data_IF_420661560353
#
_entry.id   IF_420661560353
#
_cell.length_a   1.000
_cell.length_b   1.000
_cell.length_c   1.000
_cell.angle_alpha   90.00
_cell.angle_beta   90.00
_cell.angle_gamma   90.00
#
_symmetry.space_group_name_H-M   'P 1'
#
loop_
_entity.id
_entity.type
_entity.pdbx_description
1 polymer ?
#
# COMPACT_ATOMS: atom_id res chain seq x y z
N UNK A 1 -9.10 21.77 18.73
CA UNK A 1 -8.98 20.34 19.14
C UNK A 1 -9.60 19.19 17.94
N UNK A 2 -8.73 18.89 17.02
CA UNK A 2 -9.41 17.91 16.30
C UNK A 2 -8.65 16.63 16.73
N UNK A 3 -9.70 15.56 16.91
CA UNK A 3 -9.86 14.36 17.39
C UNK A 3 -8.94 13.42 16.66
N UNK A 4 -7.81 12.26 17.22
CA UNK A 4 -7.09 11.49 16.75
C UNK A 4 -7.66 10.62 15.52
N UNK A 5 -6.44 10.19 14.90
CA UNK A 5 -6.44 9.39 13.42
C UNK A 5 -5.22 8.74 13.72
N UNK A 6 -4.64 7.90 14.84
CA UNK A 6 -3.49 7.34 14.41
C UNK A 6 -3.53 5.86 13.93
N UNK A 7 -3.85 6.37 12.57
CA UNK A 7 -3.75 5.67 11.44
C UNK A 7 -3.21 6.01 9.92
N UNK A 8 -2.13 5.58 9.85
CA UNK A 8 -1.31 5.43 8.72
C UNK A 8 -2.30 5.76 7.36
N UNK A 9 -2.85 6.17 6.42
CA UNK A 9 -3.70 6.54 5.20
C UNK A 9 -2.29 6.46 4.49
N UNK A 10 -2.42 5.56 3.04
CA UNK A 10 -1.57 5.15 1.89
C UNK A 10 -0.74 5.55 1.15
N UNK A 11 -1.91 6.81 0.87
CA UNK A 11 -1.10 7.66 0.52
C UNK A 11 0.02 8.73 0.15
N UNK A 12 0.48 7.85 1.86
CA UNK A 12 1.78 8.69 1.96
C UNK A 12 3.18 8.67 1.89
N UNK A 13 3.45 6.85 1.26
CA UNK A 13 4.56 6.15 0.61
C UNK A 13 4.85 6.48 -1.00
N UNK A 14 3.63 7.15 -1.75
CA UNK A 14 4.42 6.85 -3.41
C UNK A 14 4.44 8.46 -3.64
N UNK A 15 4.10 9.35 -3.12
CA UNK A 15 3.84 11.15 -3.45
C UNK A 15 4.43 12.03 -2.69
N UNK A 16 4.15 11.94 -1.16
CA UNK A 16 4.68 13.24 -0.34
C UNK A 16 5.45 12.39 1.20
N UNK A 17 6.49 12.32 1.35
CA UNK A 17 7.38 12.25 2.47
C UNK A 17 7.57 11.48 4.07
N UNK A 18 6.96 10.01 3.62
CA UNK A 18 8.70 9.54 4.49
C UNK A 18 9.35 8.29 2.94
N UNK A 19 10.40 8.86 2.93
CA UNK A 19 10.91 8.25 2.19
C UNK A 19 11.64 6.97 3.16
N UNK A 20 11.93 5.84 2.77
CA UNK A 20 12.34 4.71 3.58
C UNK A 20 12.92 4.84 4.56
N UNK A 21 13.99 5.98 4.37
CA UNK A 21 14.96 5.90 5.58
C UNK A 21 13.69 7.17 6.90
N UNK A 22 12.66 7.55 6.54
CA UNK A 22 11.85 8.09 7.26
C UNK A 22 10.79 6.87 8.12
N UNK A 23 10.75 6.23 7.37
CA UNK A 23 9.80 4.75 8.01
C UNK A 23 10.75 4.09 8.98
N UNK A 24 12.09 4.10 8.57
CA UNK A 24 13.19 3.33 9.37
C UNK A 24 13.71 3.83 10.45
N UNK A 25 13.19 5.43 10.70
CA UNK A 25 13.57 6.11 11.91
C UNK A 25 11.90 6.23 12.78
N UNK A 26 11.04 5.54 12.62
CA UNK A 26 9.96 5.28 13.49
C UNK A 26 9.92 4.32 14.21
N UNK A 27 9.13 4.16 15.50
CA UNK A 27 8.83 3.07 16.61
C UNK A 27 7.88 2.18 15.50
N UNK A 28 8.58 0.63 15.69
CA UNK A 28 7.42 0.02 15.13
C UNK A 28 5.99 0.29 15.53
N UNK A 29 5.86 0.19 16.85
CA UNK A 29 4.06 0.80 17.29
C UNK A 29 3.68 1.90 16.74
N UNK A 30 4.32 2.80 15.92
CA UNK A 30 3.67 3.82 15.31
C UNK A 30 2.77 3.44 13.92
N UNK A 31 3.06 2.12 13.72
CA UNK A 31 2.60 1.58 12.04
C UNK A 31 1.39 0.44 12.49
N UNK A 32 0.48 1.05 12.70
CA UNK A 32 -0.81 0.22 13.03
C UNK A 32 -1.20 -0.18 11.79
N UNK A 33 -1.07 0.00 10.62
CA UNK A 33 -1.90 -0.72 9.55
C UNK A 33 -0.50 -0.30 7.96
N UNK A 34 -0.42 -1.40 7.09
CA UNK A 34 -0.10 -1.60 6.11
C UNK A 34 -0.96 -1.89 5.27
N UNK A 35 -1.84 -0.66 4.18
CA UNK A 35 -2.38 -1.05 3.06
C UNK A 35 -1.47 -1.49 1.97
N UNK A 36 -1.56 -2.32 1.40
CA UNK A 36 -0.90 -2.54 0.40
C UNK A 36 -1.64 -2.38 -1.17
N UNK A 37 -1.00 -1.77 -2.11
CA UNK A 37 -1.16 -1.32 -3.18
C UNK A 37 0.30 -1.70 -3.91
N UNK A 38 -0.02 -1.37 -5.26
CA UNK A 38 1.11 -1.05 -6.25
C UNK A 38 0.66 -0.19 -6.79
N UNK A 39 2.08 0.43 -8.22
CA UNK A 39 1.53 1.77 -9.09
C UNK A 39 1.86 1.37 -10.66
N UNK A 40 1.98 2.58 -11.37
CA UNK A 40 2.13 2.00 -12.60
C UNK A 40 3.58 2.83 -12.39
N UNK A 41 5.07 2.19 -13.77
CA UNK A 41 6.44 3.09 -14.05
C UNK A 41 5.93 4.43 -14.55
N UNK A 42 5.09 5.16 -14.98
CA UNK A 42 5.34 6.31 -15.05
C UNK A 42 3.92 7.10 -14.30
N UNK A 43 3.90 8.11 -13.40
CA UNK A 43 2.51 9.05 -13.20
C UNK A 43 2.34 9.77 -13.81
N UNK A 44 0.81 9.66 -13.45
CA UNK A 44 0.34 11.01 -14.17
C UNK A 44 0.44 12.21 -13.74
N UNK A 45 0.13 13.20 -14.90
CA UNK A 45 -0.12 14.64 -14.87
C UNK A 45 -0.79 15.15 -13.57
N UNK A 46 -1.59 13.89 -12.71
CA UNK A 46 -2.46 14.09 -11.61
C UNK A 46 -2.65 12.81 -11.07
N UNK A 47 -1.54 13.17 -10.10
CA UNK A 47 -1.11 12.18 -8.97
C UNK A 47 -2.20 11.68 -8.62
N UNK A 48 -3.41 12.88 -7.85
CA UNK A 48 -4.57 12.62 -7.20
C UNK A 48 -5.94 11.63 -7.75
N UNK A 49 -5.68 11.94 -8.68
CA UNK A 49 -6.55 11.41 -9.54
C UNK A 49 -6.09 9.98 -10.38
N UNK A 50 -4.68 9.53 -10.24
CA UNK A 50 -3.73 8.42 -10.67
C UNK A 50 -4.32 7.33 -9.71
N UNK A 51 -3.87 7.53 -8.26
CA UNK A 51 -4.11 7.26 -6.89
C UNK A 51 -5.64 6.49 -6.08
N UNK A 52 -6.38 7.27 -6.83
CA UNK A 52 -7.85 7.26 -6.90
C UNK A 52 -8.72 6.24 -7.57
N UNK A 53 -8.01 6.00 -8.94
CA UNK A 53 -8.36 5.11 -10.00
C UNK A 53 -7.56 4.13 -10.84
N UNK A 54 -6.05 3.94 -10.36
CA UNK A 54 -5.11 3.32 -11.26
C UNK A 54 -3.97 2.83 -10.22
N UNK A 55 -4.62 2.42 -9.42
CA UNK A 55 -3.56 1.52 -8.07
C UNK A 55 -3.51 0.47 -8.66
N UNK A 56 -2.60 -0.45 -8.71
CA UNK A 56 -2.28 -2.05 -9.06
C UNK A 56 -2.70 -2.96 -7.86
N UNK A 57 -2.67 -4.11 -8.15
CA UNK A 57 -2.50 -5.04 -7.16
C UNK A 57 -1.35 -5.23 -6.71
N UNK A 58 -0.96 -5.69 -5.39
CA UNK A 58 0.51 -5.46 -4.78
C UNK A 58 1.15 -6.54 -5.49
N UNK A 59 2.48 -6.21 -5.97
CA UNK A 59 3.62 -6.98 -6.78
C UNK A 59 3.17 -6.64 -8.33
N UNK A 60 1.98 -6.19 -9.13
CA UNK A 60 1.77 -5.87 -10.11
C UNK A 60 2.77 -4.40 -10.85
N UNK A 61 3.16 -3.98 -10.08
CA UNK A 61 3.89 -2.50 -10.47
C UNK A 61 5.57 -2.65 -9.95
N UNK A 62 5.57 -1.19 -9.56
CA UNK A 62 7.03 -1.06 -9.60
C UNK A 62 7.47 -0.48 -8.50
N UNK A 63 6.62 -0.74 -7.09
CA UNK A 63 6.84 -0.48 -5.98
C UNK A 63 7.66 -1.26 -4.90
N UNK A 64 8.82 -0.88 -4.61
CA UNK A 64 9.69 -1.91 -4.06
C UNK A 64 8.72 -2.51 -2.51
N UNK A 65 7.68 -3.28 -2.43
CA UNK A 65 7.58 -3.58 -1.52
C UNK A 65 8.22 -4.43 -0.96
N UNK A 66 9.03 -5.26 -1.02
CA UNK A 66 9.99 -5.87 -0.50
C UNK A 66 11.20 -5.21 0.38
N UNK A 67 11.74 -4.23 0.00
CA UNK A 67 12.03 -3.12 1.02
C UNK A 67 11.66 -2.95 2.23
N UNK A 68 9.96 -2.28 1.60
CA UNK A 68 9.09 -1.20 2.38
C UNK A 68 8.76 -2.33 3.79
N UNK A 69 8.45 -3.49 3.18
CA UNK A 69 8.61 -4.61 4.84
C UNK A 69 9.38 -4.91 5.20
N UNK A 70 11.17 -5.20 4.67
CA UNK A 70 11.77 -5.32 5.53
C UNK A 70 12.23 -4.41 6.58
N UNK A 71 12.04 -2.92 6.24
CA UNK A 71 12.08 -2.05 7.07
C UNK A 71 10.92 -2.11 8.08
N UNK A 72 9.73 -2.46 7.87
CA UNK A 72 8.45 -3.12 8.73
C UNK A 72 9.47 -3.82 10.01
N UNK A 73 9.96 -4.92 9.20
CA UNK A 73 10.73 -6.02 9.90
C UNK A 73 11.76 -5.53 10.81
N UNK A 74 12.45 -4.24 10.44
CA UNK A 74 13.93 -3.94 11.06
C UNK A 74 13.67 -3.18 12.25
N UNK A 75 12.22 -2.31 12.16
CA UNK A 75 11.49 -1.81 13.04
C UNK A 75 10.69 -2.33 14.07
N UNK A 76 10.59 -3.45 14.02
CA UNK A 76 9.90 -4.27 14.89
C UNK A 76 8.54 -3.95 14.78
N UNK A 77 7.67 -3.57 13.76
CA UNK A 77 6.25 -3.03 13.24
C UNK A 77 5.45 -4.54 13.10
N UNK A 78 4.25 -4.77 13.83
CA UNK A 78 3.26 -5.59 12.69
C UNK A 78 2.04 -4.91 12.57
N UNK A 79 1.94 -4.36 11.82
CA UNK A 79 0.61 -3.35 11.55
C UNK A 79 -0.63 -4.57 10.69
N UNK A 80 -1.64 -4.07 11.18
CA UNK A 80 -2.41 -4.75 10.17
C UNK A 80 -2.62 -4.80 8.85
N UNK A 81 -2.66 -5.34 7.66
CA UNK A 81 -2.56 -5.10 6.60
C UNK A 81 -3.33 -5.59 6.05
N UNK A 82 -4.22 -4.55 4.89
CA UNK A 82 -5.16 -4.39 4.37
C UNK A 82 -4.81 -4.10 2.26
N UNK A 83 -5.74 -4.81 2.01
CA UNK A 83 -5.20 -4.77 0.43
C UNK A 83 -6.50 -3.17 -0.10
N UNK A 84 -5.50 -2.15 -0.68
CA UNK A 84 -5.97 -1.32 -1.17
C UNK A 84 -5.58 -0.96 -2.35
N UNK A 85 -5.99 -1.51 -3.37
CA UNK A 85 -5.93 -0.58 -4.76
C UNK A 85 -7.30 -0.28 -4.85
N UNK A 86 -6.72 0.93 -5.12
CA UNK A 86 -8.07 1.80 -5.40
C UNK A 86 -8.34 1.56 -7.20
N UNK A 87 -8.95 0.81 -7.77
CA UNK A 87 -8.62 0.60 -9.23
C UNK A 87 -10.49 0.13 -9.56
N UNK A 88 -11.41 1.20 -9.94
CA UNK A 88 -13.31 0.77 -9.89
C UNK A 88 -12.72 -0.56 -11.38
N UNK A 89 -12.11 0.09 -11.85
CA UNK A 89 -11.77 -0.79 -13.60
C UNK A 89 -11.92 -2.41 -13.61
N UNK A 90 -11.36 -2.68 -12.08
CA UNK A 90 -10.97 -4.14 -11.90
C UNK A 90 -12.46 -4.31 -11.61
N UNK A 91 -12.85 -3.70 -10.53
CA UNK A 91 -14.16 -4.52 -10.44
C UNK A 91 -15.47 -4.37 -11.33
N UNK A 92 -14.97 -3.48 -12.49
CA UNK A 92 -15.56 -3.76 -13.36
C UNK A 92 -15.58 -4.63 -14.22
N UNK A 93 -14.55 -5.22 -14.48
CA UNK A 93 -13.86 -5.78 -15.93
C UNK A 93 -14.03 -7.89 -14.94
N UNK A 94 -14.27 -7.85 -13.70
CA UNK A 94 -13.91 -8.91 -13.41
C UNK A 94 -14.64 -9.15 -12.06
N UNK A 95 -16.13 -8.40 -11.65
CA UNK A 95 -16.80 -8.49 -10.70
C UNK A 95 -16.43 -8.25 -9.06
N UNK A 96 -17.15 -7.62 -8.22
CA UNK A 96 -16.63 -7.53 -6.98
C UNK A 96 -15.90 -8.87 -6.23
N UNK A 97 -16.75 -9.85 -6.34
CA UNK A 97 -15.87 -11.21 -5.87
C UNK A 97 -14.78 -11.48 -5.82
N UNK A 98 -14.58 -11.60 -7.34
CA UNK A 98 -13.39 -12.11 -7.72
C UNK A 98 -11.64 -10.63 -7.78
N UNK A 99 -12.59 -9.52 -7.77
CA UNK A 99 -12.00 -8.74 -7.43
C UNK A 99 -11.25 -8.51 -6.10
N UNK A 100 -12.06 -9.11 -5.08
CA UNK A 100 -11.43 -9.57 -3.09
C UNK A 100 -10.83 -10.18 -3.48
N UNK A 101 -11.02 -11.68 -4.04
CA UNK A 101 -9.84 -13.16 -4.93
C UNK A 101 -8.65 -12.59 -4.92
N UNK A 102 -8.93 -11.85 -5.91
CA UNK A 102 -7.37 -11.22 -6.62
C UNK A 102 -6.48 -9.92 -5.76
N UNK A 103 -7.14 -9.47 -4.67
CA UNK A 103 -6.36 -8.05 -3.58
C UNK A 103 -6.03 -9.60 -2.83
N UNK A 104 -6.90 -10.62 -2.20
CA UNK A 104 -6.53 -11.64 -1.07
C UNK A 104 -4.69 -11.93 -1.52
N UNK A 105 -5.03 -12.56 -2.65
CA UNK A 105 -3.88 -13.67 -3.57
C UNK A 105 -3.02 -12.92 -3.29
N UNK A 106 -2.76 -11.67 -4.35
CA UNK A 106 -1.70 -10.61 -4.24
C UNK A 106 -0.85 -10.15 -3.16
N UNK A 107 -1.73 -9.75 -2.50
CA UNK A 107 -1.24 -9.15 -0.82
C UNK A 107 -0.33 -10.23 -0.40
N UNK A 108 -1.07 -11.90 -0.59
CA UNK A 108 -0.45 -12.86 0.33
C UNK A 108 0.88 -13.32 -0.33
N UNK A 109 1.05 -12.91 -1.97
CA UNK A 109 2.10 -13.77 -2.41
C UNK A 109 3.29 -12.73 -2.10
N UNK A 110 2.91 -11.46 -1.54
CA UNK A 110 3.70 -10.29 -1.45
C UNK A 110 4.56 -11.13 0.12
N UNK A 111 3.56 -11.13 0.82
CA UNK A 111 3.97 -11.28 2.27
C UNK A 111 4.44 -12.13 2.35
N UNK A 112 4.28 -13.44 1.21
CA UNK A 112 4.98 -14.52 1.63
C UNK A 112 6.67 -14.51 1.52
N UNK A 113 7.41 -13.40 0.58
CA UNK A 113 8.71 -13.34 0.31
C UNK A 113 9.08 -12.43 1.27
N UNK A 114 8.31 -11.63 2.38
CA UNK A 114 9.09 -11.22 3.17
C UNK A 114 9.53 -12.00 4.27
#
# INVERSE_FOLDING_TARGET
>A
MAAGADGVSWWTLHELLLASETLASMSGWAVPLFQACDAGSEPWDDPMAECMAARLLPGEGEVDLGHLLGVLDDIGAVPMVCPEPFNPGMVTDVGVDEAARRMVEATRAVLARS
#
